data_IF_762110566171
#
_entry.id   IF_762110566171
#
_cell.length_a   1.000
_cell.length_b   1.000
_cell.length_c   1.000
_cell.angle_alpha   90.00
_cell.angle_beta   90.00
_cell.angle_gamma   90.00
#
_symmetry.space_group_name_H-M   'P 1'
#
loop_
_entity.id
_entity.type
_entity.pdbx_description
1 polymer ?
#
# COMPACT_ATOMS: atom_id res chain seq x y z
N UNK A 1 7.90 -4.01 -33.81
CA UNK A 1 9.12 -4.55 -32.28
C UNK A 1 8.63 -3.43 -31.35
N UNK A 2 7.30 -3.99 -30.82
CA UNK A 2 6.88 -3.11 -29.61
C UNK A 2 7.84 -3.04 -28.08
N UNK A 3 8.73 -2.23 -27.53
CA UNK A 3 9.63 -2.07 -26.81
C UNK A 3 8.96 -3.06 -25.09
N UNK A 4 9.77 -3.79 -24.46
CA UNK A 4 9.72 -4.53 -23.20
C UNK A 4 8.99 -3.87 -22.52
N UNK A 5 9.23 -2.60 -22.44
CA UNK A 5 8.22 -1.74 -21.39
C UNK A 5 7.08 -1.41 -21.35
N UNK A 6 6.16 -1.32 -22.84
CA UNK A 6 4.63 -2.03 -22.46
C UNK A 6 4.41 -3.05 -22.46
N UNK A 7 4.68 -4.31 -22.19
CA UNK A 7 4.31 -5.54 -21.64
C UNK A 7 4.21 -5.70 -20.09
N UNK A 8 5.12 -5.00 -19.29
CA UNK A 8 4.95 -5.01 -17.54
C UNK A 8 3.72 -4.29 -17.29
N UNK A 9 3.22 -3.23 -18.19
CA UNK A 9 1.96 -2.44 -17.76
C UNK A 9 0.50 -3.25 -17.39
N UNK A 10 0.39 -4.06 -18.52
CA UNK A 10 0.08 -5.47 -19.07
C UNK A 10 -0.78 -6.42 -17.63
N UNK A 11 -0.04 -6.28 -16.89
CA UNK A 11 -0.38 -7.50 -15.81
C UNK A 11 -0.86 -6.55 -14.21
N UNK A 12 -0.78 -5.42 -14.47
CA UNK A 12 -1.61 -4.77 -13.19
C UNK A 12 -2.96 -4.41 -13.65
N UNK A 13 -3.56 -5.45 -13.21
CA UNK A 13 -5.26 -5.30 -13.65
C UNK A 13 -5.64 -4.20 -12.28
N UNK A 14 -6.58 -3.73 -12.21
CA UNK A 14 -7.32 -2.71 -11.41
C UNK A 14 -7.91 -3.60 -9.75
N UNK A 15 -7.44 -3.30 -9.07
CA UNK A 15 -7.32 -4.21 -7.75
C UNK A 15 -6.33 -5.64 -7.76
N UNK A 16 -5.28 -5.72 -8.69
CA UNK A 16 -4.04 -6.61 -8.38
C UNK A 16 -3.23 -6.35 -7.18
N UNK A 17 -3.07 -7.12 -6.87
CA UNK A 17 -1.99 -7.55 -4.98
C UNK A 17 -0.54 -7.52 -5.82
N UNK A 18 0.74 -6.69 -5.88
CA UNK A 18 2.30 -7.06 -5.84
C UNK A 18 2.92 -7.43 -5.00
N UNK A 19 2.77 -9.08 -4.71
CA UNK A 19 3.74 -9.24 -3.71
C UNK A 19 5.16 -8.94 -4.01
N UNK A 20 5.69 -8.50 -3.19
CA UNK A 20 7.36 -7.73 -3.15
C UNK A 20 7.67 -7.05 -4.07
N UNK A 21 7.07 -5.33 -3.84
CA UNK A 21 7.12 -4.44 -5.04
C UNK A 21 8.82 -4.81 -4.96
N UNK A 22 9.23 -4.42 -6.55
CA UNK A 22 10.29 -4.40 -6.44
C UNK A 22 10.95 -3.43 -5.95
N UNK A 23 12.48 -2.85 -5.85
CA UNK A 23 12.72 -2.03 -4.19
C UNK A 23 12.32 -2.21 -3.20
N UNK A 24 11.64 -2.78 -2.34
CA UNK A 24 11.20 -2.68 -1.35
C UNK A 24 12.30 -3.89 0.04
N UNK A 25 12.14 -3.49 0.73
CA UNK A 25 12.49 -4.00 2.26
C UNK A 25 10.85 -4.73 2.52
N UNK A 26 10.94 -6.22 3.40
CA UNK A 26 9.68 -6.55 4.06
C UNK A 26 10.18 -5.84 5.43
N UNK A 27 8.60 -5.45 5.49
CA UNK A 27 8.18 -4.97 6.72
C UNK A 27 7.78 -6.18 7.56
N UNK A 28 7.64 -5.81 9.39
CA UNK A 28 7.50 -6.89 9.94
C UNK A 28 5.86 -7.03 10.38
N UNK A 29 5.56 -8.59 10.07
CA UNK A 29 3.73 -8.85 10.03
C UNK A 29 2.99 -8.41 11.05
N UNK A 30 3.39 -8.64 11.97
CA UNK A 30 2.65 -8.54 13.07
C UNK A 30 2.40 -6.59 13.81
N UNK A 31 3.61 -5.75 12.88
CA UNK A 31 3.58 -4.80 13.18
C UNK A 31 2.60 -3.78 12.08
N UNK A 32 2.54 -4.49 10.96
CA UNK A 32 1.75 -4.08 9.58
C UNK A 32 0.24 -4.09 10.20
N UNK A 33 0.16 -5.52 10.77
CA UNK A 33 -1.14 -5.77 11.38
C UNK A 33 -1.85 -4.75 12.36
N UNK A 34 -1.29 -4.05 13.59
CA UNK A 34 -1.09 -2.98 14.24
C UNK A 34 -1.34 -1.60 13.37
N UNK A 35 -0.93 -1.89 12.37
CA UNK A 35 -0.84 -0.21 11.80
C UNK A 35 -2.56 -0.89 10.77
N UNK A 36 -2.86 -1.79 10.63
CA UNK A 36 -4.10 -2.26 9.79
C UNK A 36 -5.15 -1.98 10.75
N UNK A 37 -4.75 -2.06 11.72
CA UNK A 37 -5.82 -2.02 13.29
C UNK A 37 -6.06 -0.65 13.43
N UNK A 38 -5.01 -0.15 13.51
CA UNK A 38 -5.02 1.39 13.81
C UNK A 38 -6.08 2.31 12.69
N UNK A 39 -5.75 1.62 11.33
CA UNK A 39 -6.36 2.62 10.28
C UNK A 39 -7.97 1.98 10.02
N UNK A 40 -8.29 0.91 10.27
CA UNK A 40 -9.50 0.56 10.21
C UNK A 40 -10.47 1.22 11.76
N UNK A 41 -9.58 1.36 12.71
CA UNK A 41 -10.24 1.80 13.90
C UNK A 41 -10.52 3.23 14.44
N UNK A 42 -9.95 4.19 12.91
CA UNK A 42 -10.17 5.53 12.77
C UNK A 42 -11.32 5.93 12.93
N UNK A 43 -11.84 7.07 13.17
CA UNK A 43 -13.21 7.58 12.72
C UNK A 43 -13.31 7.52 11.07
N UNK A 44 -14.65 6.67 11.21
CA UNK A 44 -15.29 7.09 9.40
C UNK A 44 -14.83 8.03 8.68
N UNK A 45 -15.35 9.62 9.15
CA UNK A 45 -14.37 10.25 8.72
C UNK A 45 -12.88 10.78 8.35
N UNK A 46 -12.25 10.18 9.44
CA UNK A 46 -10.18 10.45 9.22
C UNK A 46 -10.56 9.91 7.74
N UNK A 47 -9.60 10.93 7.12
CA UNK A 47 -8.86 11.29 5.76
C UNK A 47 -7.58 10.89 6.11
N UNK A 48 -6.81 10.14 5.19
CA UNK A 48 -5.66 9.71 4.83
C UNK A 48 -5.49 10.77 3.30
N UNK A 49 -4.19 11.80 3.39
CA UNK A 49 -3.89 12.59 2.32
C UNK A 49 -2.97 12.45 1.88
N UNK A 50 -2.72 12.50 0.71
CA UNK A 50 -1.01 12.55 -0.57
C UNK A 50 -1.40 13.66 -1.35
N UNK A 51 -0.02 14.54 -1.40
CA UNK A 51 0.07 15.28 -2.61
C UNK A 51 0.21 14.63 -4.12
N UNK A 52 0.01 15.14 -5.41
CA UNK A 52 0.15 14.33 -6.17
C UNK A 52 1.51 13.60 -6.61
N UNK A 53 1.22 13.13 -7.57
CA UNK A 53 2.58 11.93 -7.93
C UNK A 53 3.45 11.48 -6.72
N UNK A 54 3.19 11.60 -5.23
CA UNK A 54 3.73 11.32 -3.92
C UNK A 54 3.49 10.01 -3.36
N UNK A 55 4.27 9.31 -2.33
CA UNK A 55 3.84 8.70 -1.40
C UNK A 55 3.71 9.42 0.06
N UNK A 56 2.60 9.40 0.80
CA UNK A 56 2.11 9.47 2.01
C UNK A 56 2.76 8.61 3.25
N UNK A 57 3.45 8.45 4.13
CA UNK A 57 3.23 7.58 5.44
C UNK A 57 1.96 7.80 5.79
N UNK A 58 0.72 6.65 6.30
CA UNK A 58 -0.31 7.04 6.55
C UNK A 58 -0.63 6.02 8.00
N UNK A 59 0.32 4.95 8.27
CA UNK A 59 0.58 4.30 9.44
C UNK A 59 2.20 3.74 9.62
N UNK A 60 2.93 3.68 10.64
CA UNK A 60 3.84 3.40 10.86
C UNK A 60 4.37 2.86 12.25
N UNK A 61 4.39 1.51 12.55
CA UNK A 61 4.40 0.99 14.22
C UNK A 61 6.17 0.30 13.76
N UNK A 62 6.92 0.40 14.90
CA UNK A 62 8.51 -0.73 14.91
C UNK A 62 8.79 -0.84 13.64
N UNK A 63 9.27 0.47 12.97
CA UNK A 63 9.95 0.20 11.57
C UNK A 63 8.99 -1.03 10.17
N UNK A 64 7.71 -0.49 10.54
CA UNK A 64 7.00 -1.39 9.34
C UNK A 64 6.12 -0.40 8.98
N UNK A 65 5.88 0.13 8.12
CA UNK A 65 4.80 1.39 6.90
C UNK A 65 4.00 1.21 6.01
N UNK A 66 2.95 1.63 6.38
CA UNK A 66 1.62 1.20 5.37
C UNK A 66 1.65 3.31 4.75
N UNK A 67 2.01 3.04 3.30
CA UNK A 67 1.61 4.44 2.54
C UNK A 67 0.34 4.01 1.37
N UNK A 68 -0.07 5.46 1.98
CA UNK A 68 -0.94 5.84 0.62
C UNK A 68 -0.19 6.13 -0.94
N UNK A 69 0.13 6.12 -1.92
CA UNK A 69 0.43 6.61 -3.01
C UNK A 69 -0.35 6.98 -3.82
N UNK A 70 -0.24 8.23 -5.02
CA UNK A 70 -1.25 8.74 -5.52
C UNK A 70 -0.17 9.13 -7.06
N UNK A 71 -0.79 8.65 -8.00
CA UNK A 71 -0.18 8.17 -9.26
C UNK A 71 -1.29 9.57 -10.13
N UNK A 72 -1.84 9.82 -9.37
CA UNK A 72 -2.84 11.55 -10.22
C UNK A 72 -1.72 12.42 -10.38
N UNK A 73 -2.12 13.27 -11.39
CA UNK A 73 -1.83 14.93 -11.06
C UNK A 73 -2.24 15.68 -10.20
N UNK A 74 -3.26 15.63 -9.10
CA UNK A 74 -4.06 16.25 -8.55
C UNK A 74 -4.21 15.97 -7.21
N UNK A 75 -3.91 16.51 -6.19
CA UNK A 75 -4.12 15.72 -4.48
C UNK A 75 -5.17 14.82 -4.26
N UNK A 76 -5.04 14.06 -3.80
CA UNK A 76 -5.41 12.80 -3.24
C UNK A 76 -6.16 12.65 -2.02
N UNK A 77 -7.26 11.96 -1.17
CA UNK A 77 -7.92 12.12 -0.20
C UNK A 77 -8.81 10.71 0.21
N UNK A 78 -8.40 9.65 0.45
CA UNK A 78 -9.60 8.70 1.37
C UNK A 78 -9.52 8.47 2.57
N UNK A 79 -10.66 8.03 2.86
CA UNK A 79 -10.90 7.44 4.12
C UNK A 79 -9.87 6.40 4.37
N UNK A 80 -9.04 6.71 5.74
CA UNK A 80 -8.34 5.73 6.47
C UNK A 80 -8.80 4.37 6.84
N UNK A 81 -10.15 4.00 6.90
CA UNK A 81 -10.14 2.96 7.13
C UNK A 81 -10.55 2.29 5.87
N UNK A 82 -10.81 2.90 4.78
CA UNK A 82 -10.75 1.87 3.37
C UNK A 82 -9.16 1.68 3.04
N UNK A 83 -8.02 2.38 3.17
CA UNK A 83 -7.09 1.60 3.08
C UNK A 83 -6.40 0.89 4.14
N UNK A 84 -6.90 0.83 5.22
CA UNK A 84 -6.65 -0.22 6.38
C UNK A 84 -6.97 -1.30 5.67
N UNK A 85 -8.04 -1.60 5.16
CA UNK A 85 -8.93 -2.83 4.36
C UNK A 85 -8.02 -2.95 2.85
N UNK A 86 -7.29 -2.28 2.31
CA UNK A 86 -6.51 -2.71 1.26
C UNK A 86 -4.93 -3.03 1.85
N UNK A 87 -4.46 -2.70 2.69
CA UNK A 87 -3.54 -3.62 3.50
C UNK A 87 -3.53 -4.77 4.39
N UNK A 88 -5.35 -5.10 4.29
CA UNK A 88 -5.31 -6.23 5.44
C UNK A 88 -5.41 -7.26 4.27
N UNK A 89 -6.00 -6.79 3.24
CA UNK A 89 -5.79 -7.34 1.78
C UNK A 89 -4.62 -7.63 1.56
N UNK A 90 -3.24 -6.88 1.47
CA UNK A 90 -2.18 -7.21 1.15
C UNK A 90 -1.73 -8.37 2.06
N UNK A 91 -2.14 -8.32 3.39
CA UNK A 91 -1.15 -8.92 4.59
C UNK A 91 -2.01 -10.84 4.07
N UNK A 92 -3.35 -10.70 3.61
CA UNK A 92 -4.01 -11.83 2.93
C UNK A 92 -3.18 -12.36 2.04
N UNK A 93 -2.69 -11.97 0.96
CA UNK A 93 -2.66 -12.02 -0.25
C UNK A 93 -1.24 -12.77 -0.21
N UNK A 94 -0.30 -11.61 0.00
CA UNK A 94 1.14 -11.73 0.16
C UNK A 94 1.79 -12.57 1.49
N UNK A 95 2.05 -14.25 1.07
CA UNK A 95 2.25 -14.91 1.89
C UNK A 95 4.01 -15.48 2.07
N UNK A 96 4.53 -13.97 1.11
CA UNK A 96 6.12 -14.41 1.20
C UNK A 96 6.83 -14.98 2.48
N UNK A 97 5.96 -14.64 3.10
CA UNK A 97 7.50 -15.32 4.75
C UNK A 97 5.98 -14.94 5.93
N UNK A 98 6.05 -15.74 6.92
CA UNK A 98 5.38 -16.22 8.35
C UNK A 98 5.10 -14.72 8.82
N UNK A 99 6.71 -13.93 9.06
CA UNK A 99 6.92 -13.04 9.75
C UNK A 99 7.09 -11.88 9.19
N UNK A 100 7.40 -11.56 7.80
CA UNK A 100 7.50 -10.53 7.24
C UNK A 100 6.80 -10.34 6.19
N UNK A 101 6.26 -9.05 5.73
CA UNK A 101 5.65 -8.78 4.36
C UNK A 101 6.02 -7.32 3.86
N UNK A 102 6.35 -7.68 2.23
CA UNK A 102 5.60 -6.47 1.54
C UNK A 102 5.05 -6.53 0.98
N UNK A 103 4.29 -5.81 0.13
CA UNK A 103 3.27 -5.62 -0.85
C UNK A 103 2.84 -3.90 -1.27
N UNK A 104 1.86 -4.31 -2.79
CA UNK A 104 1.16 -3.08 -3.00
C UNK A 104 0.08 -3.89 -3.52
N UNK A 105 -1.04 -3.18 -3.32
CA UNK A 105 -2.44 -3.50 -4.04
C UNK A 105 -3.02 -1.53 -4.68
N UNK A 106 -3.48 -2.30 -6.13
CA UNK A 106 -3.50 -1.08 -6.92
C UNK A 106 -5.11 -1.14 -7.01
N UNK A 107 -5.62 0.73 -7.02
CA UNK A 107 -6.81 0.60 -7.17
C UNK A 107 -6.98 1.54 -8.67
N UNK A 108 -8.72 1.19 -9.59
CA UNK A 108 -8.50 1.71 -10.55
C UNK A 108 -8.79 3.13 -11.12
N UNK A 109 -8.71 4.12 -9.33
CA UNK A 109 -8.82 5.12 -9.78
C UNK A 109 -6.90 5.62 -9.22
N UNK A 110 -6.33 5.21 -10.05
CA UNK A 110 -5.03 5.71 -9.96
C UNK A 110 -4.08 6.15 -8.68
N UNK A 111 -4.57 5.10 -7.43
CA UNK A 111 -3.96 5.60 -6.25
C UNK A 111 -3.82 3.74 -6.01
N UNK A 112 -2.69 3.85 -4.89
CA UNK A 112 -2.45 2.09 -4.22
C UNK A 112 -1.93 2.35 -3.01
N UNK A 113 -1.91 1.59 -1.91
CA UNK A 113 -1.89 1.15 -0.96
C UNK A 113 -0.44 -0.05 -0.90
N UNK A 114 0.64 0.57 -0.15
CA UNK A 114 2.10 0.10 -0.25
C UNK A 114 2.48 -0.01 0.66
N UNK A 115 2.65 -1.73 1.26
CA UNK A 115 3.40 -2.19 2.73
C UNK A 115 4.52 -2.56 2.36
N UNK A 116 5.22 -1.56 3.54
CA UNK A 116 7.28 -1.76 3.19
C UNK A 116 7.88 -1.97 4.33
N UNK A 117 9.16 -2.29 5.13
CA UNK A 117 9.99 -1.43 5.88
C UNK A 117 10.41 -0.16 5.68
N UNK A 118 9.89 0.67 6.90
CA UNK A 118 10.31 2.29 6.81
C UNK A 118 10.88 2.47 8.01
N UNK A 119 11.69 3.31 8.35
CA UNK A 119 11.93 3.70 9.81
C UNK A 119 11.04 4.71 10.59
N UNK A 120 10.74 4.55 11.57
CA UNK A 120 9.92 5.23 12.11
C UNK A 120 10.86 5.90 12.83
#
# INVERSE_FOLDING_TARGET
>A
MLTKSALIWKNEFPGDIICDPSGTKRAWRKHIEEGVAYLKRAPQASLCRVRNRACSRISCSWDSGIFLCNDRDSWFEEFCPVLGNYADEILRGCQQSRTKVAGQKFDPQNYNVLVKFDKC
#
